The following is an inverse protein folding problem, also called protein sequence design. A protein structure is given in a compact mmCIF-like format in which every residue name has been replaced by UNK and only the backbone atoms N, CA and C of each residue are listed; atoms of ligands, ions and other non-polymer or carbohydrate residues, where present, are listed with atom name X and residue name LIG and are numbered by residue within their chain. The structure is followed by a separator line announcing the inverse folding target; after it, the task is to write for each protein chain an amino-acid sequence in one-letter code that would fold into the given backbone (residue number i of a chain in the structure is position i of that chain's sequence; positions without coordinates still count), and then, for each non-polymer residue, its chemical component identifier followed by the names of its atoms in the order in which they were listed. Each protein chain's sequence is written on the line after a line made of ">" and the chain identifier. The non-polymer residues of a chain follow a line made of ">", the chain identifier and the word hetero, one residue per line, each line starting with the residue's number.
data_IF_168635093609
#
_entry.id   IF_168635093609
#
_cell.length_a   1.000
_cell.length_b   1.000
_cell.length_c   1.000
_cell.angle_alpha   90.00
_cell.angle_beta   90.00
_cell.angle_gamma   90.00
#
_symmetry.space_group_name_H-M   'P 1'
#
loop_
_entity.id
_entity.type
_entity.pdbx_description
1 polymer ?
#
# COMPACT_ATOMS: atom_id res chain seq x y z
N UNK A 1 27.51 -25.79 3.83
CA UNK A 1 26.52 -25.05 4.07
C UNK A 1 25.76 -23.88 3.91
N UNK A 2 24.69 -24.25 3.33
CA UNK A 2 24.63 -23.42 2.77
C UNK A 2 23.14 -22.21 3.38
N UNK A 3 23.27 -21.40 3.65
CA UNK A 3 22.42 -20.25 4.29
C UNK A 3 20.72 -20.48 3.87
N UNK A 4 20.14 -20.93 5.11
CA UNK A 4 18.60 -20.86 4.94
C UNK A 4 18.43 -19.12 3.86
N UNK A 5 17.28 -19.46 2.86
CA UNK A 5 17.51 -18.30 1.75
C UNK A 5 16.07 -17.64 2.86
N UNK A 6 16.32 -16.34 3.00
CA UNK A 6 15.76 -15.43 3.86
C UNK A 6 14.61 -15.25 3.65
N UNK A 7 12.98 -15.67 4.06
CA UNK A 7 11.76 -15.48 3.79
C UNK A 7 11.75 -14.64 2.52
N UNK A 8 11.06 -14.89 1.49
CA UNK A 8 9.91 -13.85 0.58
C UNK A 8 9.19 -12.96 1.38
N UNK A 9 9.73 -11.84 1.19
CA UNK A 9 8.53 -11.04 1.93
C UNK A 9 7.42 -10.47 1.21
N UNK A 10 6.00 -10.69 1.28
CA UNK A 10 4.89 -10.66 0.32
C UNK A 10 5.07 -8.95 -0.11
N UNK A 11 4.81 -8.60 -1.13
CA UNK A 11 4.46 -7.34 -1.67
C UNK A 11 3.23 -6.67 -0.86
N UNK A 12 2.72 -5.10 -1.41
CA UNK A 12 1.74 -4.56 -1.20
C UNK A 12 0.98 -5.24 -1.53
N UNK A 13 0.48 -5.91 -2.67
CA UNK A 13 -0.59 -6.43 -3.74
C UNK A 13 -0.63 -7.67 -3.25
N UNK A 14 -0.20 -8.28 -2.99
CA UNK A 14 -0.28 -9.69 -2.02
C UNK A 14 -1.20 -9.69 -0.69
N UNK A 15 -0.79 -8.19 0.21
CA UNK A 15 -1.28 -8.13 1.17
C UNK A 15 -2.55 -7.49 1.15
N UNK A 16 -2.35 -6.59 0.36
CA UNK A 16 -4.16 -5.70 -0.38
C UNK A 16 -5.25 -7.15 -0.63
N UNK A 17 -4.61 -7.95 -1.58
CA UNK A 17 -5.29 -9.14 -2.52
C UNK A 17 -5.79 -10.13 -0.77
N UNK A 18 -5.35 -10.73 0.14
CA UNK A 18 -5.64 -11.06 1.29
C UNK A 18 -6.92 -10.13 2.00
N UNK A 19 -6.36 -9.45 2.20
CA UNK A 19 -6.91 -8.32 3.21
C UNK A 19 -8.64 -8.05 2.31
N UNK A 20 -8.47 -8.03 0.72
CA UNK A 20 -9.72 -7.77 -0.08
C UNK A 20 -10.35 -8.81 0.35
N UNK A 21 -9.39 -10.16 -0.07
CA UNK A 21 -10.58 -11.29 0.05
C UNK A 21 -10.62 -11.62 1.42
N UNK A 22 -10.73 -11.66 2.30
CA UNK A 22 -11.09 -11.91 3.83
C UNK A 22 -12.12 -11.28 4.01
N UNK A 23 -12.25 -10.29 4.04
CA UNK A 23 -13.45 -8.92 3.82
C UNK A 23 -14.22 -9.00 2.75
N UNK A 24 -14.31 -9.88 1.88
CA UNK A 24 -15.14 -9.85 0.54
C UNK A 24 -15.44 -8.78 -0.11
N UNK A 25 -14.44 -7.62 0.08
CA UNK A 25 -13.78 -6.36 -1.15
C UNK A 25 -14.57 -6.80 -2.37
N UNK A 26 -14.15 -7.56 -2.98
CA UNK A 26 -14.26 -7.79 -3.79
C UNK A 26 -14.84 -9.13 -4.86
N UNK A 27 -15.92 -9.02 -5.53
CA UNK A 27 -16.81 -9.37 -5.58
C UNK A 27 -15.83 -11.14 -6.59
N UNK A 28 -16.12 -12.07 -6.30
CA UNK A 28 -15.04 -13.63 -6.87
C UNK A 28 -15.54 -13.08 -8.51
N UNK A 29 -14.52 -13.23 -9.44
CA UNK A 29 -14.66 -12.82 -10.85
C UNK A 29 -13.54 -14.22 -11.35
N UNK A 30 -13.66 -13.89 -12.99
CA UNK A 30 -12.16 -14.56 -13.57
C UNK A 30 -10.94 -13.24 -13.42
N UNK A 31 -11.46 -11.84 -13.18
CA UNK A 31 -10.15 -11.24 -12.99
C UNK A 31 -9.85 -11.52 -11.94
N UNK A 32 -8.07 -11.56 -11.59
CA UNK A 32 -7.69 -11.71 -10.18
C UNK A 32 -7.76 -11.27 -9.10
N UNK A 33 -7.96 -11.20 -8.26
CA UNK A 33 -8.44 -10.24 -6.76
C UNK A 33 -7.13 -8.99 -7.08
N UNK A 34 -5.75 -9.14 -7.41
CA UNK A 34 -4.28 -8.40 -7.31
C UNK A 34 -4.44 -7.50 -8.80
N UNK A 35 -5.22 -7.55 -9.31
CA UNK A 35 -5.40 -6.74 -11.03
C UNK A 35 -6.75 -5.90 -10.17
N UNK A 36 -7.36 -6.34 -10.01
CA UNK A 36 -8.63 -5.44 -9.13
C UNK A 36 -7.67 -4.70 -8.04
N UNK A 37 -7.40 -5.07 -7.17
CA UNK A 37 -6.86 -4.03 -6.24
C UNK A 37 -5.85 -2.76 -6.81
N UNK A 38 -5.07 -3.63 -7.88
CA UNK A 38 -4.00 -2.41 -8.56
C UNK A 38 -5.36 -1.61 -9.35
N UNK A 39 -6.53 -1.67 -9.99
CA UNK A 39 -6.49 -0.92 -10.64
C UNK A 39 -7.79 0.03 -9.80
N UNK A 40 -8.05 -0.32 -8.30
CA UNK A 40 -8.67 0.63 -7.57
C UNK A 40 -7.11 1.62 -6.79
N UNK A 41 -6.62 1.22 -6.66
CA UNK A 41 -4.97 1.99 -6.56
C UNK A 41 -4.65 3.08 -7.73
N UNK A 42 -4.77 2.46 -8.79
CA UNK A 42 -4.60 3.36 -9.38
C UNK A 42 -5.41 4.71 -9.72
N UNK A 43 -7.01 4.21 -9.66
CA UNK A 43 -7.75 5.27 -9.94
C UNK A 43 -7.28 6.25 -8.25
N UNK A 44 -7.17 5.39 -6.72
CA UNK A 44 -7.08 6.55 -6.16
C UNK A 44 -5.68 7.14 -6.35
N UNK A 45 -5.11 7.27 -7.30
CA UNK A 45 -3.89 7.87 -7.37
C UNK A 45 -4.10 9.13 -8.53
N UNK A 46 -5.60 8.39 -9.13
CA UNK A 46 -5.82 9.94 -10.30
C UNK A 46 -6.19 9.58 -11.32
N UNK A 47 -5.68 8.05 -11.69
CA UNK A 47 -5.89 7.72 -13.33
C UNK A 47 -7.26 7.47 -13.39
N UNK A 48 -7.93 7.88 -14.34
CA UNK A 48 -9.20 7.66 -14.94
C UNK A 48 -9.60 5.98 -15.41
N UNK A 49 -10.89 5.50 -15.01
CA UNK A 49 -11.21 4.12 -15.23
C UNK A 49 -10.70 3.84 -16.65
N UNK A 50 -10.87 4.32 -17.11
CA UNK A 50 -10.74 4.04 -18.99
C UNK A 50 -8.87 3.89 -18.78
N UNK A 51 -8.21 4.95 -18.23
CA UNK A 51 -6.33 5.16 -18.34
C UNK A 51 -6.07 3.50 -17.57
N UNK A 52 -6.67 3.18 -16.30
CA UNK A 52 -6.18 2.20 -15.63
C UNK A 52 -6.80 1.36 -16.41
N UNK A 53 -7.86 1.02 -17.35
CA UNK A 53 -8.57 -0.30 -17.80
C UNK A 53 -7.05 -0.55 -18.83
N UNK A 54 -6.95 0.79 -19.90
CA UNK A 54 -5.31 0.27 -20.90
C UNK A 54 -4.33 0.24 -20.02
N UNK A 55 -3.84 0.34 -18.70
CA UNK A 55 -2.80 0.57 -18.54
C UNK A 55 -2.40 -0.94 -17.90
N UNK A 56 -3.62 -1.75 -17.13
CA UNK A 56 -3.46 -3.08 -16.76
C UNK A 56 -4.18 -4.45 -17.72
N UNK A 57 -4.67 -3.63 -18.90
CA UNK A 57 -4.99 -4.84 -19.95
C UNK A 57 -5.85 -5.53 -19.66
N UNK A 58 -6.54 -6.60 -20.11
CA UNK A 58 -7.58 -7.56 -20.12
C UNK A 58 -8.71 -7.09 -18.96
N UNK A 59 -9.07 -6.02 -18.50
CA UNK A 59 -9.91 -5.34 -18.05
C UNK A 59 -10.88 -4.11 -17.94
N UNK A 60 -11.62 -4.54 -18.37
CA UNK A 60 -13.14 -3.42 -18.61
C UNK A 60 -12.76 -2.27 -17.93
N UNK A 61 -13.23 -0.96 -18.36
CA UNK A 61 -13.19 0.46 -17.35
C UNK A 61 -14.63 0.26 -16.39
N UNK A 62 -15.44 -0.88 -16.73
CA UNK A 62 -16.58 -0.76 -15.66
C UNK A 62 -16.26 -1.84 -14.77
N UNK A 63 -15.20 -2.50 -14.84
CA UNK A 63 -14.95 -3.86 -13.69
C UNK A 63 -13.41 -2.49 -13.02
N UNK A 64 -13.11 -2.03 -13.76
CA UNK A 64 -12.05 -0.84 -12.60
C UNK A 64 -12.93 -0.38 -11.99
N UNK A 65 -13.75 0.79 -12.25
CA UNK A 65 -15.19 1.31 -11.33
C UNK A 65 -15.63 0.30 -10.59
N UNK A 66 -15.74 -0.98 -10.44
CA UNK A 66 -17.10 -1.67 -9.35
C UNK A 66 -15.57 -2.04 -8.51
N UNK A 67 -14.11 -2.35 -8.79
CA UNK A 67 -13.39 -2.76 -7.95
C UNK A 67 -13.47 -1.29 -6.98
N UNK A 68 -12.59 -0.17 -7.54
CA UNK A 68 -12.23 1.09 -7.24
C UNK A 68 -13.59 1.47 -6.11
N UNK A 69 -14.93 1.56 -6.18
CA UNK A 69 -16.34 1.76 -5.64
C UNK A 69 -16.28 1.07 -4.41
N UNK A 70 -15.85 -0.53 -4.57
CA UNK A 70 -15.50 -1.69 -3.57
C UNK A 70 -14.88 -1.34 -2.23
N UNK A 71 -13.03 -0.73 -3.22
CA UNK A 71 -12.18 -0.30 -2.32
C UNK A 71 -12.33 0.67 -1.56
N UNK A 72 -12.76 1.75 -1.83
CA UNK A 72 -13.26 2.79 -1.44
C UNK A 72 -13.74 2.74 -0.18
N UNK A 73 -15.22 1.87 -0.42
CA UNK A 73 -16.64 1.43 0.93
C UNK A 73 -16.05 1.02 1.56
N UNK A 74 -14.91 -0.39 1.76
CA UNK A 74 -14.59 -1.13 2.91
C UNK A 74 -13.40 -0.32 3.43
N UNK A 75 -12.61 0.99 2.76
CA UNK A 75 -11.76 2.04 3.35
C UNK A 75 -12.67 2.50 4.91
N UNK A 76 -12.11 2.59 5.70
CA UNK A 76 -12.70 3.35 7.05
C UNK A 76 -12.73 5.15 6.62
N UNK A 77 -13.65 5.82 7.04
CA UNK A 77 -13.69 7.04 7.04
C UNK A 77 -11.96 7.76 7.79
N UNK A 78 -11.36 8.22 6.94
CA UNK A 78 -10.24 8.83 7.80
C UNK A 78 -10.17 9.65 8.89
N UNK A 79 -10.51 9.38 10.27
CA UNK A 79 -10.53 10.29 11.25
C UNK A 79 -8.53 10.69 11.27
N UNK A 80 -8.87 12.25 11.58
CA UNK A 80 -7.58 12.72 12.07
C UNK A 80 -7.43 12.71 13.76
N UNK A 81 -6.12 11.83 13.49
CA UNK A 81 -5.64 10.97 15.00
C UNK A 81 -3.87 11.03 15.35
N UNK A 82 -3.96 11.80 16.38
CA UNK A 82 -2.24 11.28 16.14
C UNK A 82 -1.42 10.43 16.08
N UNK A 83 -0.89 9.80 15.28
CA UNK A 83 -0.44 8.76 14.42
C UNK A 83 0.94 8.68 14.31
N UNK A 84 1.83 6.86 14.53
CA UNK A 84 2.91 6.74 14.61
C UNK A 84 2.64 6.32 13.42
N UNK A 85 3.29 6.83 11.56
CA UNK A 85 2.55 6.06 10.42
C UNK A 85 4.16 5.78 9.94
N UNK A 86 3.80 4.02 9.63
CA UNK A 86 4.82 3.07 8.85
C UNK A 86 4.07 3.79 6.86
N UNK A 87 5.45 3.80 6.54
CA UNK A 87 5.50 3.99 4.95
C UNK A 87 5.94 3.04 4.61
N UNK A 88 5.59 1.51 3.62
CA UNK A 88 6.22 0.50 2.22
C UNK A 88 6.17 1.51 0.84
N UNK A 89 6.91 0.64 0.29
CA UNK A 89 7.30 1.16 -0.84
C UNK A 89 7.67 -0.31 -1.82
N UNK A 90 7.05 -0.82 -2.74
CA UNK A 90 7.16 -1.61 -3.86
C UNK A 90 7.15 -1.18 -4.91
N UNK A 91 7.84 -2.53 -5.94
CA UNK A 91 7.75 -1.84 -7.28
C UNK A 91 7.18 -3.16 -7.81
N UNK A 92 6.01 -2.69 -9.08
CA UNK A 92 5.11 -3.66 -9.35
C UNK A 92 5.00 -3.40 -11.07
N UNK A 93 4.41 -4.49 -11.41
CA UNK A 93 4.57 -4.80 -12.75
C UNK A 93 3.32 -4.80 -13.18
N UNK A 94 2.84 -4.20 -13.87
CA UNK A 94 1.19 -3.55 -14.29
C UNK A 94 0.25 -4.45 -15.03
N UNK A 95 0.93 -4.76 -16.09
CA UNK A 95 0.48 -5.78 -17.26
C UNK A 95 1.68 -6.67 -17.71
N UNK A 96 3.03 -6.88 -16.75
CA UNK A 96 3.87 -7.78 -17.50
C UNK A 96 4.95 -6.96 -17.86
N UNK A 97 4.51 -5.27 -18.62
CA UNK A 97 5.62 -4.74 -19.09
C UNK A 97 5.69 -3.54 -18.42
N UNK A 98 4.75 -2.61 -18.25
CA UNK A 98 4.58 -1.54 -17.58
C UNK A 98 4.86 -1.39 -15.92
N UNK A 99 6.41 -0.70 -15.54
CA UNK A 99 7.07 -0.65 -14.63
C UNK A 99 6.06 0.39 -13.65
N UNK A 100 5.38 0.46 -12.45
CA UNK A 100 5.18 1.04 -11.46
C UNK A 100 5.46 1.09 -10.17
N UNK A 101 5.36 1.71 -9.33
CA UNK A 101 5.50 1.59 -7.67
C UNK A 101 4.46 2.16 -6.97
N UNK A 102 4.02 1.25 -6.17
CA UNK A 102 2.77 1.71 -5.26
C UNK A 102 3.42 1.68 -3.53
N UNK A 103 2.92 2.50 -3.37
CA UNK A 103 3.09 3.50 -1.84
C UNK A 103 1.82 3.10 -0.89
N UNK A 104 2.08 2.91 0.61
CA UNK A 104 1.13 1.92 1.16
C UNK A 104 1.57 3.22 2.26
N UNK A 105 0.66 3.78 3.00
CA UNK A 105 1.04 3.96 4.89
C UNK A 105 0.28 3.41 5.53
N UNK A 106 0.65 3.26 6.52
CA UNK A 106 -0.20 2.18 7.78
C UNK A 106 0.04 3.00 8.81
N UNK A 107 -1.05 3.34 9.48
CA UNK A 107 -0.88 3.33 11.54
C UNK A 107 -0.05 2.26 11.64
N UNK A 108 0.52 2.67 12.72
CA UNK A 108 1.65 1.62 13.48
C UNK A 108 1.27 1.17 14.14
N UNK A 109 -0.11 1.49 14.73
CA UNK A 109 -0.57 0.99 16.10
C UNK A 109 -1.61 0.26 15.91
N UNK A 110 -2.33 0.76 15.16
CA UNK A 110 -3.87 -0.18 14.48
C UNK A 110 -3.71 -1.38 13.51
N UNK A 111 -2.83 -0.60 12.51
CA UNK A 111 -2.84 -1.23 11.10
C UNK A 111 -3.23 -0.76 10.05
N UNK A 112 -4.17 0.05 10.38
CA UNK A 112 -5.22 0.80 10.19
C UNK A 112 -4.28 1.29 8.26
N UNK A 113 -4.99 0.80 6.94
CA UNK A 113 -4.25 1.54 5.92
C UNK A 113 -5.01 3.37 6.10
N UNK A 114 -4.10 4.09 5.98
CA UNK A 114 -3.92 5.52 5.45
C UNK A 114 -4.27 6.36 4.02
N UNK A 115 -3.36 5.65 3.35
CA UNK A 115 -3.42 6.28 2.40
C UNK A 115 -2.10 4.80 1.40
N UNK A 116 -2.91 4.86 0.05
CA UNK A 116 -2.32 3.99 -1.11
C UNK A 116 -2.63 4.73 -2.23
N UNK A 117 -0.93 4.71 -3.03
CA UNK A 117 -0.94 5.16 -4.25
C UNK A 117 0.10 4.42 -5.39
N UNK A 118 -0.33 4.72 -6.57
CA UNK A 118 0.38 3.81 -7.21
C UNK A 118 1.32 5.18 -8.22
N UNK A 119 2.67 5.08 -9.15
CA UNK A 119 2.85 5.93 -9.82
C UNK A 119 3.97 5.31 -10.83
N UNK A 120 4.03 5.49 -12.20
CA UNK A 120 4.59 4.98 -12.95
C UNK A 120 6.16 5.61 -13.43
N UNK A 121 6.06 6.57 -12.65
CA UNK A 121 7.10 7.79 -13.02
C UNK A 121 7.96 7.81 -11.67
N UNK A 122 8.00 7.46 -10.44
CA UNK A 122 8.76 7.35 -9.61
C UNK A 122 9.09 8.85 -9.43
N UNK A 123 8.30 9.70 -9.54
CA UNK A 123 8.70 11.22 -9.09
C UNK A 123 8.75 11.58 -8.26
N UNK A 124 9.82 12.73 -7.69
CA UNK A 124 9.53 13.55 -6.60
C UNK A 124 8.14 13.97 -6.12
N UNK A 125 7.69 14.47 -7.46
CA UNK A 125 6.85 15.12 -6.79
C UNK A 125 5.22 13.98 -6.87
N UNK A 126 5.38 12.61 -7.17
CA UNK A 126 4.45 11.94 -6.92
C UNK A 126 4.49 11.08 -5.43
N UNK A 127 5.88 11.25 -4.75
CA UNK A 127 6.30 11.36 -3.58
C UNK A 127 5.67 11.92 -2.53
N UNK A 128 6.11 13.57 -3.01
CA UNK A 128 5.44 14.69 -2.27
C UNK A 128 3.73 14.56 -2.06
N UNK A 129 2.60 14.25 -3.55
CA UNK A 129 1.64 13.90 -3.22
C UNK A 129 1.23 12.93 -2.13
N UNK A 130 1.62 11.81 -2.38
CA UNK A 130 1.90 10.78 -1.34
C UNK A 130 1.24 10.81 0.32
N UNK A 131 3.19 11.94 0.55
CA UNK A 131 2.89 11.79 1.61
C UNK A 131 2.19 13.00 2.35
N UNK A 132 1.29 14.42 1.16
CA UNK A 132 0.08 14.57 1.50
C UNK A 132 -1.14 14.06 1.96
N UNK A 133 -1.22 12.83 1.11
CA UNK A 133 -2.13 12.49 1.22
C UNK A 133 -2.19 11.21 2.83
N UNK A 134 -1.15 11.07 3.37
CA UNK A 134 -1.14 10.71 4.52
C UNK A 134 -1.28 11.96 5.71
N UNK A 135 -0.90 13.11 4.99
CA UNK A 135 -0.95 14.07 6.09
C UNK A 135 -2.54 14.42 6.17
N UNK A 136 -3.41 14.12 5.22
CA UNK A 136 -4.65 14.46 5.46
C UNK A 136 -5.28 13.37 6.41
N UNK A 137 -4.50 12.60 7.50
CA UNK A 137 -5.22 11.23 7.90
C UNK A 137 -4.88 11.42 10.06
N UNK A 138 -3.82 12.65 9.66
CA UNK A 138 -2.91 13.13 10.96
C UNK A 138 -3.44 14.37 11.86
N UNK A 139 -3.35 14.42 12.81
CA UNK A 139 -3.47 15.57 13.78
C UNK A 139 -1.94 16.03 13.66
N UNK A 140 -1.39 17.37 13.31
CA UNK A 140 -0.04 17.73 12.86
C UNK A 140 1.15 16.99 12.32
N UNK A 141 1.89 16.88 12.86
CA UNK A 141 3.15 16.33 12.30
C UNK A 141 3.15 14.88 12.97
N UNK A 142 2.55 13.57 12.04
CA UNK A 142 3.18 12.58 12.59
C UNK A 142 4.50 11.90 12.96
N UNK A 143 4.80 11.32 13.28
CA UNK A 143 5.97 10.43 13.38
C UNK A 143 5.79 9.71 12.24
N UNK A 144 7.41 9.22 11.36
CA UNK A 144 7.27 8.74 9.79
C UNK A 144 8.30 7.64 10.08
N UNK A 145 7.70 6.08 10.09
CA UNK A 145 8.96 4.77 10.12
C UNK A 145 9.16 4.71 8.01
N UNK A 146 9.77 4.82 7.96
CA UNK A 146 10.39 4.47 6.27
C UNK A 146 11.20 3.17 6.32
N UNK A 147 11.02 2.55 5.67
CA UNK A 147 12.05 1.37 5.15
C UNK A 147 13.55 1.90 4.78
N UNK A 148 14.40 1.14 4.57
CA UNK A 148 15.49 1.16 4.29
C UNK A 148 15.73 0.77 2.54
N UNK A 149 16.26 2.11 2.06
CA UNK A 149 16.12 1.69 0.43
C UNK A 149 15.01 2.61 -0.49
N UNK A 150 13.60 3.20 0.39
CA UNK A 150 12.60 4.21 -0.19
C UNK A 150 13.56 5.91 -0.16
N UNK A 151 13.02 6.22 -1.79
CA UNK A 151 13.58 7.55 -1.77
C UNK A 151 12.97 8.44 -1.03
N UNK A 152 12.04 8.26 0.50
CA UNK A 152 11.49 9.06 0.72
C UNK A 152 12.52 10.11 1.77
N UNK A 153 13.51 9.68 2.01
CA UNK A 153 14.38 10.58 3.02
C UNK A 153 14.68 12.32 2.39
N UNK A 154 14.58 12.43 1.20
CA UNK A 154 14.28 13.66 0.63
C UNK A 154 13.49 14.49 0.42
N UNK A 155 12.35 13.49 0.26
CA UNK A 155 10.67 14.35 -0.21
C UNK A 155 10.40 14.68 1.67
N UNK A 156 10.44 13.96 2.54
CA UNK A 156 10.75 14.15 4.17
C UNK A 156 11.31 15.42 4.52
N UNK A 157 12.34 15.69 4.47
CA UNK A 157 12.91 16.73 4.77
C UNK A 157 12.93 17.91 3.78
N UNK A 158 12.58 17.88 2.72
CA UNK A 158 11.83 19.39 2.06
C UNK A 158 10.56 19.32 2.56
N UNK A 159 10.07 18.62 3.35
CA UNK A 159 8.43 18.89 3.71
C UNK A 159 8.64 19.32 5.51
N UNK A 160 9.85 19.99 5.82
CA UNK A 160 10.15 19.54 7.20
C UNK A 160 9.67 17.93 8.23
N UNK A 161 9.33 17.14 7.83
CA UNK A 161 9.41 15.78 8.62
C UNK A 161 9.88 15.22 9.15
N UNK A 162 9.41 14.77 10.89
CA UNK A 162 10.51 13.86 11.56
C UNK A 162 10.08 12.43 10.82
N UNK A 163 11.38 12.06 10.78
CA UNK A 163 11.36 10.30 10.39
C UNK A 163 12.34 9.57 10.79
N UNK A 164 12.14 8.51 10.73
CA UNK A 164 13.13 7.13 11.61
C UNK A 164 13.13 6.47 10.35
N UNK A 165 14.70 6.16 9.51
CA UNK A 165 14.55 5.14 9.15
C UNK A 165 14.93 3.53 9.68
N UNK A 166 13.83 2.71 9.69
CA UNK A 166 13.36 2.07 10.85
C UNK A 166 13.50 0.46 10.06
N UNK A 167 14.24 -0.18 9.89
CA UNK A 167 14.23 -1.70 9.18
C UNK A 167 13.51 -2.61 10.09
N UNK A 168 13.57 -2.39 11.30
CA UNK A 168 12.52 -3.41 12.20
C UNK A 168 10.90 -3.30 12.11
N UNK A 169 10.36 -1.90 11.85
CA UNK A 169 9.32 -1.41 11.69
C UNK A 169 8.75 -2.19 10.27
N UNK A 170 9.29 -1.85 9.49
CA UNK A 170 9.11 -2.07 8.26
C UNK A 170 8.75 -3.91 7.90
N UNK A 171 10.48 -4.41 9.18
CA UNK A 171 10.36 -6.00 9.42
C UNK A 171 8.99 -6.29 10.11
N UNK A 172 8.34 -5.78 10.99
CA UNK A 172 7.63 -6.49 12.00
C UNK A 172 6.50 -6.03 11.31
N UNK A 173 5.81 -5.20 10.57
CA UNK A 173 4.69 -4.85 9.55
C UNK A 173 4.83 -6.28 8.71
N UNK A 174 6.04 -6.63 8.37
CA UNK A 174 6.09 -7.67 7.11
C UNK A 174 6.00 -9.11 7.57
N UNK A 175 6.49 -8.77 8.66
CA UNK A 175 6.28 -9.99 9.58
C UNK A 175 4.70 -10.56 9.98
N UNK A 176 3.98 -9.44 10.52
CA UNK A 176 2.55 -9.44 10.54
C UNK A 176 1.68 -10.19 9.18
N UNK A 177 2.07 -9.45 8.02
CA UNK A 177 1.92 -9.56 6.87
C UNK A 177 1.79 -11.55 6.81
N UNK A 178 3.44 -11.57 6.77
CA UNK A 178 3.71 -13.09 6.25
C UNK A 178 2.82 -13.86 7.51
N UNK A 179 2.65 -13.63 8.80
CA UNK A 179 1.95 -14.24 9.69
C UNK A 179 0.66 -15.09 9.33
N UNK A 180 -0.14 -13.72 9.17
CA UNK A 180 -1.43 -13.27 8.46
C UNK A 180 -1.66 -14.36 7.30
N UNK A 181 -0.75 -14.36 6.32
CA UNK A 181 -0.82 -14.97 4.85
C UNK A 181 -0.66 -16.80 5.52
N UNK A 182 0.12 -17.05 6.42
CA UNK A 182 0.54 -18.00 6.88
C UNK A 182 -0.05 -18.75 7.56
N UNK A 183 -1.28 -18.25 7.98
CA UNK A 183 -2.24 -18.81 9.38
C UNK A 183 -1.62 -18.79 10.51
N UNK A 184 -0.23 -18.28 10.80
CA UNK A 184 0.24 -18.95 12.21
C UNK A 184 -0.15 -17.99 13.28
N UNK A 185 -0.99 -17.95 14.24
CA UNK A 185 -1.38 -17.36 15.25
C UNK A 185 -0.52 -15.88 15.75
N UNK A 186 -1.18 -15.09 16.00
CA UNK A 186 -0.44 -13.93 16.66
C UNK A 186 -0.10 -14.39 18.26
N UNK A 187 1.04 -14.19 18.46
CA UNK A 187 1.62 -13.60 19.87
C UNK A 187 1.12 -13.38 20.46
N UNK A 188 -0.25 -13.90 21.30
CA UNK A 188 -0.51 -13.02 22.58
C UNK A 188 0.15 -12.34 23.31
N UNK A 189 0.35 -11.02 23.65
CA UNK A 189 1.07 -10.01 24.43
C UNK A 189 0.54 -10.65 25.76
N UNK A 190 1.18 -10.77 26.77
CA UNK A 190 1.15 -11.83 28.34
C UNK A 190 1.60 -10.04 28.80
#
# INVERSE_FOLDING_TARGET
>A
MTSPAAPVQPTIIEFLSVWARDRDIVKRSRIPTEKKMMAAILCLSGYTYRDASKILGGMSHVAVHDAHKSVIAAMPPLQKKDRTVAIDENAVYLNGETRGVVWMARDADSGEILALRCSLTKSQQDGKKFIESVLASCNGRPLLRVGRGADFPHNLRSLDLYFHIDTAATTKIRQRISNFLLGSPEPRNQ
#
